data_IF_304653463402
#
_entry.id   IF_304653463402
#
_cell.length_a   1.000
_cell.length_b   1.000
_cell.length_c   1.000
_cell.angle_alpha   90.00
_cell.angle_beta   90.00
_cell.angle_gamma   90.00
#
_symmetry.space_group_name_H-M   'P 1'
#
loop_
_entity.id
_entity.type
_entity.pdbx_description
1 polymer ?
#
# COMPACT_ATOMS: atom_id res chain seq x y z
N UNK A 1 -5.31 3.39 18.85
CA UNK A 1 -5.17 3.90 17.17
C UNK A 1 -5.98 3.23 16.39
N UNK A 2 -6.81 3.62 15.72
CA UNK A 2 -7.98 1.86 14.67
C UNK A 2 -6.98 1.41 13.74
N UNK A 3 -7.16 0.16 14.00
CA UNK A 3 -6.24 -0.87 12.94
C UNK A 3 -6.55 -0.89 11.87
N UNK A 4 -5.64 -0.24 10.68
CA UNK A 4 -5.61 -0.69 9.37
C UNK A 4 -4.83 -1.02 8.72
N UNK A 5 -4.33 -1.99 8.81
CA UNK A 5 -3.48 -3.39 8.24
C UNK A 5 -3.00 -2.70 6.80
N UNK A 6 -3.94 -2.32 5.75
CA UNK A 6 -3.31 -2.03 4.40
C UNK A 6 -3.49 -0.61 4.42
N UNK A 7 -2.94 0.45 5.69
CA UNK A 7 -2.45 1.31 5.38
C UNK A 7 -3.77 2.68 5.43
N UNK A 8 -3.61 3.60 5.35
CA UNK A 8 -4.81 4.64 5.25
C UNK A 8 -5.55 4.84 3.97
N UNK A 9 -7.08 5.10 3.52
CA UNK A 9 -7.48 5.35 2.78
C UNK A 9 -7.17 7.30 2.31
N UNK A 10 -7.00 7.33 1.13
CA UNK A 10 -7.02 8.81 0.54
C UNK A 10 -8.16 8.92 -0.35
N UNK A 11 -8.25 9.95 -0.72
CA UNK A 11 -9.36 11.35 -1.63
C UNK A 11 -8.45 12.07 -2.36
N UNK A 12 -7.70 11.97 -3.83
CA UNK A 12 -7.62 13.42 -4.38
C UNK A 12 -8.31 13.98 -5.54
N UNK A 13 -8.93 15.12 -5.41
CA UNK A 13 -9.90 15.45 -6.54
C UNK A 13 -8.31 16.94 -7.03
N UNK A 14 -8.82 16.68 -8.42
CA UNK A 14 -8.26 17.57 -9.32
C UNK A 14 -9.22 17.80 -10.62
N UNK A 15 -8.80 19.21 -10.86
CA UNK A 15 -9.67 20.13 -12.24
C UNK A 15 -9.36 19.43 -13.38
N UNK A 16 -8.23 18.55 -13.56
CA UNK A 16 -7.57 17.99 -14.24
C UNK A 16 -8.82 17.31 -14.76
N UNK A 17 -8.62 16.71 -16.31
CA UNK A 17 -9.17 16.16 -16.71
C UNK A 17 -8.41 14.22 -16.70
N UNK A 18 -9.04 13.64 -16.81
CA UNK A 18 -8.19 11.89 -16.53
C UNK A 18 -6.81 11.72 -17.30
N UNK A 19 -6.71 12.36 -18.33
CA UNK A 19 -5.72 11.65 -19.34
C UNK A 19 -4.49 13.22 -19.09
N UNK A 20 -4.96 14.14 -18.67
CA UNK A 20 -3.67 15.06 -18.14
C UNK A 20 -2.95 14.78 -16.75
N UNK A 21 -4.17 14.38 -15.98
CA UNK A 21 -3.57 13.88 -14.73
C UNK A 21 -2.70 12.65 -14.76
N UNK A 22 -3.32 11.43 -15.11
CA UNK A 22 -1.93 10.57 -15.94
C UNK A 22 -1.18 11.08 -16.63
N UNK A 23 -0.98 12.16 -17.42
CA UNK A 23 0.19 12.70 -18.11
C UNK A 23 1.36 13.68 -16.83
N UNK A 24 0.33 14.25 -16.12
CA UNK A 24 1.40 14.96 -15.33
C UNK A 24 2.29 14.03 -14.34
N UNK A 25 1.32 12.55 -13.65
CA UNK A 25 1.57 11.92 -12.62
C UNK A 25 3.04 11.33 -13.56
N UNK A 26 3.11 10.66 -14.77
CA UNK A 26 3.63 9.88 -15.53
C UNK A 26 5.50 10.96 -15.48
N UNK A 27 4.87 12.10 -16.11
CA UNK A 27 5.83 13.22 -15.89
C UNK A 27 6.84 13.42 -14.78
N UNK A 28 6.17 13.43 -13.59
CA UNK A 28 6.84 14.00 -12.76
C UNK A 28 7.40 12.55 -11.28
N UNK A 29 6.75 11.41 -11.77
CA UNK A 29 7.47 9.82 -11.43
C UNK A 29 8.23 9.69 -11.34
N UNK A 30 9.39 9.36 -10.81
CA UNK A 30 10.79 8.66 -11.38
C UNK A 30 10.56 7.37 -11.94
N UNK A 31 12.00 6.98 -12.85
CA UNK A 31 11.96 5.74 -13.78
C UNK A 31 12.10 4.95 -12.41
N UNK A 32 11.74 3.87 -13.09
CA UNK A 32 11.64 2.28 -12.11
C UNK A 32 13.11 2.39 -11.48
N UNK A 33 14.13 2.38 -12.06
CA UNK A 33 15.58 2.26 -11.74
C UNK A 33 16.38 3.84 -11.26
N UNK A 34 15.70 4.74 -10.96
CA UNK A 34 16.29 6.04 -10.67
C UNK A 34 17.24 5.58 -9.27
N UNK A 35 18.48 6.31 -8.72
CA UNK A 35 19.16 5.75 -7.73
C UNK A 35 18.57 5.97 -6.88
N UNK A 36 18.22 7.33 -6.68
CA UNK A 36 17.28 8.29 -5.36
C UNK A 36 15.90 7.85 -5.18
N UNK A 37 15.50 7.59 -3.81
CA UNK A 37 14.27 7.96 -3.27
C UNK A 37 13.29 8.90 -4.22
N UNK A 38 12.06 7.85 -4.38
CA UNK A 38 11.11 8.97 -4.80
C UNK A 38 9.94 8.22 -5.52
N UNK A 39 9.38 9.26 -5.46
CA UNK A 39 7.50 8.80 -6.50
C UNK A 39 8.19 7.50 -7.52
N UNK A 40 7.94 6.61 -7.96
CA UNK A 40 7.91 5.39 -8.59
C UNK A 40 6.72 4.33 -9.04
N UNK A 41 6.52 4.18 -10.17
CA UNK A 41 5.60 3.23 -10.43
C UNK A 41 5.07 3.28 -11.41
N UNK A 42 3.68 2.48 -11.32
CA UNK A 42 2.75 2.24 -12.72
C UNK A 42 1.46 3.08 -12.92
N UNK A 43 1.04 3.44 -14.17
CA UNK A 43 -0.73 3.55 -14.20
C UNK A 43 -0.91 2.78 -15.11
N UNK A 44 -1.76 1.65 -14.89
CA UNK A 44 -2.34 0.79 -16.08
C UNK A 44 -4.34 0.99 -16.57
N UNK A 45 -4.24 2.14 -17.46
CA UNK A 45 -6.04 2.30 -17.84
C UNK A 45 -6.35 3.97 -16.52
N UNK A 46 -6.70 2.95 -15.92
CA UNK A 46 -7.71 3.70 -14.44
C UNK A 46 -6.71 3.32 -12.98
N UNK A 47 -5.86 2.31 -13.35
CA UNK A 47 -5.52 1.61 -12.24
C UNK A 47 -3.79 2.97 -11.49
N UNK A 48 -3.34 3.00 -10.27
CA UNK A 48 -1.77 3.37 -10.04
C UNK A 48 -1.86 3.14 -9.34
N UNK A 49 -0.15 2.46 -8.70
CA UNK A 49 0.39 2.18 -8.29
C UNK A 49 2.10 2.18 -7.93
N UNK A 50 1.89 3.27 -6.46
CA UNK A 50 3.06 3.75 -6.81
C UNK A 50 4.09 3.30 -5.10
N UNK A 51 5.19 3.47 -5.14
CA UNK A 51 6.11 3.28 -4.07
C UNK A 51 7.58 4.14 -3.91
N UNK A 52 8.01 4.33 -2.73
CA UNK A 52 9.39 5.12 -3.28
C UNK A 52 10.86 4.62 -3.32
N UNK A 53 11.04 3.07 -2.81
CA UNK A 53 11.96 2.90 -3.56
C UNK A 53 12.54 1.10 -4.15
N UNK A 54 13.11 1.16 -4.90
CA UNK A 54 13.71 -0.24 -5.53
C UNK A 54 14.46 -1.35 -4.42
N UNK A 55 15.04 -0.71 -3.75
CA UNK A 55 16.25 -1.02 -3.23
C UNK A 55 16.22 -1.71 -1.67
N UNK A 56 15.40 -0.75 -1.20
CA UNK A 56 15.06 -1.06 0.22
C UNK A 56 13.18 -2.07 1.15
N UNK A 57 13.16 -2.52 -0.55
CA UNK A 57 11.93 -3.43 -0.31
C UNK A 57 11.03 -3.19 -0.42
N UNK A 58 10.79 -1.57 0.12
CA UNK A 58 9.79 -1.17 0.18
C UNK A 58 8.77 -1.35 -1.52
N UNK A 59 7.66 -2.47 -0.88
CA UNK A 59 7.04 -2.94 -2.39
C UNK A 59 5.88 -2.04 -2.57
N UNK A 60 4.42 -2.17 -3.02
CA UNK A 60 3.68 -1.13 -3.58
C UNK A 60 2.98 -0.83 -2.22
N UNK A 61 3.59 0.75 -2.38
CA UNK A 61 2.79 1.59 -0.59
C UNK A 61 1.56 2.31 -0.97
N UNK A 62 1.01 2.62 -2.26
CA UNK A 62 0.22 3.54 -3.17
C UNK A 62 -0.11 2.53 -3.76
N UNK A 63 -1.94 2.62 -3.69
CA UNK A 63 -2.72 1.73 -4.77
C UNK A 63 -3.62 2.71 -4.62
N UNK A 64 -4.49 2.57 -6.02
CA UNK A 64 -5.46 3.68 -6.25
C UNK A 64 -6.06 3.40 -7.21
N UNK A 65 -7.44 4.15 -7.86
CA UNK A 65 -8.12 4.14 -9.13
C UNK A 65 -8.65 5.78 -9.40
N UNK A 66 -8.19 6.08 -10.44
CA UNK A 66 -8.53 7.69 -11.17
C UNK A 66 -9.60 7.09 -11.93
N UNK A 67 -10.48 8.08 -11.68
CA UNK A 67 -12.14 8.34 -11.72
C UNK A 67 -12.59 9.51 -12.43
N UNK A 68 -12.99 9.18 -13.39
CA UNK A 68 -13.40 10.80 -14.00
C UNK A 68 -15.00 11.32 -13.00
N UNK A 69 -14.68 12.67 -12.67
CA UNK A 69 -15.30 13.64 -11.70
C UNK A 69 -16.14 14.51 -12.33
N UNK A 70 -17.01 14.35 -13.52
CA UNK A 70 -17.76 15.56 -14.61
C UNK A 70 -16.97 16.51 -14.81
N UNK A 71 -15.89 17.62 -14.50
CA UNK A 71 -15.14 18.80 -14.72
C UNK A 71 -13.59 18.17 -14.58
N UNK A 72 -13.41 17.39 -14.05
CA UNK A 72 -12.21 16.81 -13.22
C UNK A 72 -12.08 15.19 -13.39
N UNK A 73 -10.50 14.96 -12.57
CA UNK A 73 -10.85 13.92 -12.31
C UNK A 73 -10.32 13.71 -10.38
N UNK A 74 -10.79 12.35 -9.86
CA UNK A 74 -10.74 11.85 -8.84
C UNK A 74 -10.17 10.48 -8.76
N UNK A 75 -8.53 10.89 -7.79
CA UNK A 75 -7.94 9.58 -7.28
C UNK A 75 -8.07 8.90 -6.33
N UNK A 76 -8.41 7.84 -5.94
CA UNK A 76 -9.12 7.08 -4.24
C UNK A 76 -8.29 6.04 -4.35
N UNK A 77 -7.87 5.44 -3.13
CA UNK A 77 -7.14 4.68 -2.86
C UNK A 77 -6.91 4.09 -1.31
N UNK A 78 -5.47 3.28 -1.19
CA UNK A 78 -5.00 2.77 -0.03
C UNK A 78 -3.53 3.78 0.12
N UNK A 79 -3.02 3.99 0.74
CA UNK A 79 -1.60 4.14 1.00
C UNK A 79 -1.21 3.90 2.29
N UNK A 80 0.47 2.88 2.25
CA UNK A 80 0.79 2.50 3.65
C UNK A 80 2.33 2.38 3.71
N UNK A 81 3.10 1.60 4.25
CA UNK A 81 4.76 1.56 4.54
C UNK A 81 4.78 -0.02 3.13
N UNK A 82 3.88 -1.19 3.65
CA UNK A 82 4.44 -1.98 2.53
C UNK A 82 3.26 -2.30 2.44
N UNK A 83 2.42 -2.43 1.04
CA UNK A 83 1.11 -3.13 1.47
C UNK A 83 1.19 -4.79 0.82
N UNK A 84 2.37 -5.25 0.37
CA UNK A 84 3.23 -6.31 -0.10
C UNK A 84 3.65 -7.46 0.99
N UNK A 85 3.82 -6.86 2.12
CA UNK A 85 4.63 -7.43 3.37
C UNK A 85 2.71 -7.48 4.36
N UNK A 86 2.13 -6.61 4.24
CA UNK A 86 1.08 -6.66 5.05
C UNK A 86 -0.25 -8.01 4.38
N UNK A 87 -0.14 -7.85 3.19
CA UNK A 87 -0.90 -8.76 2.76
C UNK A 87 -0.43 -10.02 2.96
N UNK A 88 1.11 -10.43 2.63
CA UNK A 88 1.58 -11.88 2.85
C UNK A 88 1.92 -12.24 4.40
N UNK A 89 1.54 -11.30 5.32
CA UNK A 89 1.21 -11.64 6.79
C UNK A 89 -0.40 -11.75 6.78
N UNK A 90 -1.34 -11.52 6.12
CA UNK A 90 -2.34 -11.85 6.25
C UNK A 90 -2.75 -12.90 5.63
N UNK A 91 -2.25 -13.27 4.31
CA UNK A 91 -2.20 -15.01 4.07
C UNK A 91 -1.59 -15.79 4.71
N UNK A 92 -0.18 -15.34 5.74
CA UNK A 92 0.61 -16.26 6.89
C UNK A 92 -0.48 -16.41 8.17
N UNK A 93 -1.82 -16.09 7.97
CA UNK A 93 -2.37 -15.84 9.44
C UNK A 93 -3.37 -16.75 8.87
N UNK A 94 -3.93 -16.75 7.67
CA UNK A 94 -5.13 -17.27 7.33
C UNK A 94 -4.43 -18.76 7.43
N UNK A 95 -3.23 -19.41 6.57
CA UNK A 95 -2.76 -20.36 6.59
C UNK A 95 -2.50 -21.39 8.32
N UNK A 96 -2.29 -20.64 8.62
CA UNK A 96 -1.76 -20.76 10.33
C UNK A 96 -3.18 -21.14 10.73
N UNK A 97 -4.23 -20.40 10.92
CA UNK A 97 -5.80 -21.06 11.04
C UNK A 97 -6.36 -22.36 10.69
N UNK A 98 -6.27 -22.04 9.34
CA UNK A 98 -6.67 -23.24 8.70
C UNK A 98 -5.47 -24.41 9.05
N UNK A 99 -4.26 -24.68 9.22
CA UNK A 99 -3.71 -25.82 9.69
C UNK A 99 -3.84 -25.94 11.17
N UNK A 100 -4.39 -25.08 11.95
CA UNK A 100 -5.22 -25.37 13.37
C UNK A 100 -6.21 -26.13 13.07
N UNK A 101 -7.37 -25.38 12.63
CA UNK A 101 -8.38 -26.11 12.49
C UNK A 101 -8.49 -27.72 12.07
N UNK A 102 -8.05 -27.69 10.83
CA UNK A 102 -7.54 -29.02 10.44
C UNK A 102 -6.94 -29.95 11.29
N UNK A 103 -5.48 -29.38 12.20
CA UNK A 103 -5.07 -30.24 13.16
C UNK A 103 -5.85 -30.37 14.51
N UNK A 104 -7.41 -29.52 14.80
CA UNK A 104 -7.80 -30.00 15.83
C UNK A 104 -8.80 -30.96 15.52
N UNK A 105 -9.29 -31.03 14.07
CA UNK A 105 -10.43 -31.87 13.75
C UNK A 105 -9.85 -32.86 13.33
N UNK A 106 -8.87 -33.37 12.90
CA UNK A 106 -7.96 -34.81 12.97
C UNK A 106 -7.70 -35.20 13.86
N UNK A 107 -7.74 -34.70 14.96
CA UNK A 107 -7.07 -35.35 16.59
C UNK A 107 -5.85 -35.29 16.19
N UNK A 108 -4.82 -34.42 15.88
CA UNK A 108 -3.09 -34.97 15.89
C UNK A 108 -2.56 -34.13 16.40
N UNK A 109 -2.91 -33.16 17.31
CA UNK A 109 -2.40 -31.69 18.32
C UNK A 109 -1.95 -32.43 19.81
N UNK A 110 -0.57 -32.31 20.06
CA UNK A 110 -0.51 -32.20 21.44
C UNK A 110 -0.15 -30.51 21.30
N UNK A 111 0.17 -30.68 23.38
CA UNK A 111 -0.40 -29.35 24.23
C UNK A 111 1.25 -28.50 23.39
N UNK A 112 2.44 -28.47 22.59
CA UNK A 112 3.66 -28.16 22.21
C UNK A 112 2.55 -27.52 20.77
N UNK A 113 2.10 -28.55 20.33
CA UNK A 113 1.84 -27.57 19.21
C UNK A 113 0.73 -26.37 19.15
N UNK A 114 -0.34 -26.88 20.33
CA UNK A 114 -1.28 -25.29 20.65
C UNK A 114 -0.23 -24.23 20.99
N UNK A 115 0.58 -24.43 22.08
CA UNK A 115 1.22 -23.40 22.22
C UNK A 115 2.25 -22.92 21.16
N UNK A 116 2.98 -23.49 20.25
CA UNK A 116 3.42 -22.68 19.72
C UNK A 116 2.54 -21.76 18.32
N UNK A 117 1.23 -22.99 17.88
CA UNK A 117 0.32 -21.98 17.26
C UNK A 117 -0.47 -20.14 17.97
N UNK A 118 -0.62 -20.92 19.32
CA UNK A 118 -0.84 -19.12 19.73
C UNK A 118 0.29 -18.16 19.90
N UNK A 119 1.20 -18.47 20.13
CA UNK A 119 2.42 -18.02 20.30
C UNK A 119 2.57 -17.01 18.68
N UNK A 120 2.70 -18.27 17.87
CA UNK A 120 2.59 -17.82 16.58
C UNK A 120 1.57 -16.07 15.76
N UNK A 121 0.17 -16.50 16.13
CA UNK A 121 -0.81 -15.91 16.60
C UNK A 121 -0.51 -14.39 17.05
N UNK A 122 0.03 -14.44 18.48
CA UNK A 122 0.38 -13.33 19.25
C UNK A 122 0.77 -12.61 18.67
N UNK A 123 2.45 -13.16 17.74
CA UNK A 123 3.76 -12.59 16.91
C UNK A 123 2.81 -11.87 15.79
N UNK A 124 2.16 -12.66 14.94
CA UNK A 124 1.83 -12.07 13.64
C UNK A 124 0.96 -10.52 14.20
N UNK A 125 0.17 -10.70 15.34
CA UNK A 125 -0.89 -9.88 15.61
C UNK A 125 0.11 -8.69 15.87
N UNK A 126 1.06 -8.97 16.61
CA UNK A 126 2.20 -7.80 17.06
C UNK A 126 2.73 -7.08 15.82
N UNK A 127 2.92 -8.17 14.68
CA UNK A 127 4.13 -7.59 13.54
C UNK A 127 2.94 -6.40 12.72
N UNK A 128 1.30 -7.34 12.78
CA UNK A 128 0.55 -6.53 11.87
C UNK A 128 0.26 -5.53 12.47
N UNK A 129 0.10 -5.30 14.11
CA UNK A 129 0.03 -3.72 14.91
C UNK A 129 0.89 -2.80 14.44
N UNK A 130 2.51 -3.37 14.42
CA UNK A 130 3.17 -2.28 14.31
C UNK A 130 3.32 -2.22 12.78
N UNK A 131 3.36 -2.58 11.86
CA UNK A 131 2.87 -2.34 10.06
C UNK A 131 2.20 -1.58 10.14
N UNK A 132 0.42 -1.24 11.07
CA UNK A 132 -0.29 -0.38 10.85
C UNK A 132 0.08 0.91 11.87
N UNK A 133 1.01 0.92 12.28
CA UNK A 133 1.70 2.26 13.07
C UNK A 133 2.46 3.44 12.08
N UNK A 134 3.74 1.84 10.99
CA UNK A 134 3.88 2.62 9.97
C UNK A 134 3.60 3.01 8.90
N UNK A 135 2.21 3.58 8.86
CA UNK A 135 1.49 3.68 7.67
C UNK A 135 1.53 5.35 7.45
N UNK A 136 3.05 5.97 8.35
CA UNK A 136 2.83 7.49 7.57
C UNK A 136 3.72 7.61 6.62
N UNK A 137 4.61 6.16 6.03
CA UNK A 137 5.72 6.35 5.32
C UNK A 137 4.93 6.22 3.81
N UNK A 138 3.51 6.06 3.15
CA UNK A 138 2.83 6.28 2.49
C UNK A 138 2.52 7.48 2.18
N UNK A 139 2.78 8.82 3.28
CA UNK A 139 2.17 10.12 3.30
C UNK A 139 2.72 10.92 1.86
N UNK A 140 4.23 10.60 1.46
CA UNK A 140 5.11 11.46 0.59
C UNK A 140 4.31 11.13 -0.98
N UNK A 141 3.96 9.47 -0.70
CA UNK A 141 3.32 9.32 -2.02
C UNK A 141 1.73 10.16 -2.21
N UNK A 142 0.90 10.14 -1.44
CA UNK A 142 -0.11 10.98 -1.87
C UNK A 142 0.06 12.32 -1.87
N UNK A 143 1.03 12.96 -1.06
CA UNK A 143 1.61 14.42 -1.15
C UNK A 143 2.01 14.90 -2.74
N UNK A 144 2.64 13.39 -2.93
CA UNK A 144 3.29 14.05 -4.67
C UNK A 144 2.10 13.60 -5.78
N UNK A 145 1.26 13.17 -5.47
CA UNK A 145 -0.23 12.96 -6.32
C UNK A 145 -0.83 14.18 -6.23
N UNK A 146 -0.91 14.96 -5.06
CA UNK A 146 -1.68 16.32 -5.19
C UNK A 146 -0.82 17.36 -5.49
N UNK A 147 0.46 17.15 -5.32
CA UNK A 147 1.28 18.31 -6.41
C UNK A 147 1.35 17.72 -7.52
N UNK A 148 1.85 16.67 -8.15
CA UNK A 148 1.53 16.38 -9.47
C UNK A 148 0.21 16.61 -10.25
N UNK A 149 -0.61 16.32 -9.56
CA UNK A 149 -2.49 16.96 -10.03
C UNK A 149 -2.61 18.24 -9.64
N UNK A 150 -2.91 19.00 -8.22
CA UNK A 150 -2.86 20.15 -7.87
C UNK A 150 -2.41 21.83 -7.78
N UNK A 151 -1.28 21.87 -8.46
CA UNK A 151 -0.96 22.94 -8.82
C UNK A 151 -0.53 23.54 -10.00
N UNK A 152 -1.20 24.41 -10.47
CA UNK A 152 -0.78 24.92 -11.31
C UNK A 152 0.51 25.57 -12.31
N UNK A 153 1.55 24.92 -11.41
CA UNK A 153 2.99 25.20 -11.43
C UNK A 153 3.84 23.75 -11.44
N UNK A 154 4.11 23.57 -12.69
CA UNK A 154 5.29 22.62 -13.00
C UNK A 154 6.48 22.78 -11.85
N UNK A 155 6.37 21.59 -10.57
CA UNK A 155 7.68 21.45 -9.81
C UNK A 155 8.34 20.58 -9.92
N UNK A 156 9.32 20.90 -11.12
CA UNK A 156 10.55 19.42 -11.09
C UNK A 156 10.90 19.28 -9.59
N UNK A 157 10.97 18.02 -9.34
CA UNK A 157 11.55 17.19 -8.14
C UNK A 157 13.36 17.08 -8.97
N UNK A 158 14.26 17.78 -7.84
CA UNK A 158 15.50 17.91 -8.06
C UNK A 158 15.90 17.45 -7.00
#
# INVERSE_FOLDING_TARGET
>A
MRFHPFGFAFEVRTALDLAESKRRVRQCKYGVFHPDDGPRGFILGRFICLWNSMIDRQGPMLIGWMLEDGSGCRIKGQSGSDLNGILSLVIVGIIISIVAVMTVRNGHGNTSFYVMMTLSMVGLAILLIAASNERREGLPLVQFLQMATGGDERHEFR
#
